data_IF_168143095262
#
_entry.id   IF_168143095262
#
_cell.length_a   1.000
_cell.length_b   1.000
_cell.length_c   1.000
_cell.angle_alpha   90.00
_cell.angle_beta   90.00
_cell.angle_gamma   90.00
#
_symmetry.space_group_name_H-M   'P 1'
#
loop_
_entity.id
_entity.type
_entity.pdbx_description
1 polymer ?
#
# COMPACT_ATOMS: atom_id res chain seq x y z
N UNK A 1 -12.51 -90.35 -32.04
CA UNK A 1 -12.03 -89.72 -30.73
C UNK A 1 -10.34 -89.03 -31.44
N UNK A 2 -10.23 -87.79 -31.29
CA UNK A 2 -9.30 -86.98 -30.69
C UNK A 2 -9.15 -86.30 -30.12
N UNK A 3 -8.10 -86.45 -29.39
CA UNK A 3 -8.37 -85.06 -27.76
C UNK A 3 -7.73 -83.65 -28.26
N UNK A 4 -8.39 -82.69 -27.67
CA UNK A 4 -8.22 -81.40 -27.37
C UNK A 4 -6.83 -80.77 -26.74
N UNK A 5 -6.03 -79.95 -27.09
CA UNK A 5 -4.90 -79.22 -26.66
C UNK A 5 -4.88 -78.28 -25.30
N UNK A 6 -4.27 -78.57 -24.10
CA UNK A 6 -4.54 -77.59 -23.00
C UNK A 6 -4.47 -75.87 -23.32
N UNK A 7 -5.47 -75.36 -22.62
CA UNK A 7 -5.19 -73.65 -22.44
C UNK A 7 -4.24 -73.14 -22.14
N UNK A 8 -2.84 -72.90 -22.34
CA UNK A 8 -2.16 -72.25 -21.08
C UNK A 8 -2.57 -70.87 -20.70
N UNK A 9 -3.09 -70.84 -18.80
CA UNK A 9 -2.70 -69.50 -18.62
C UNK A 9 -1.77 -69.03 -18.37
N UNK A 10 -1.82 -67.50 -19.48
CA UNK A 10 -0.42 -66.61 -19.20
C UNK A 10 -1.00 -65.61 -18.10
N UNK A 11 -0.42 -65.24 -16.43
CA UNK A 11 -0.36 -64.51 -15.45
C UNK A 11 -0.66 -63.31 -15.53
N UNK A 12 -0.94 -62.39 -16.32
CA UNK A 12 -0.49 -60.78 -16.53
C UNK A 12 -0.34 -60.47 -14.90
N UNK A 13 0.56 -59.77 -14.38
CA UNK A 13 0.62 -59.25 -12.85
C UNK A 13 0.81 -57.72 -13.55
N UNK A 14 0.08 -56.66 -13.62
CA UNK A 14 0.58 -55.69 -13.60
C UNK A 14 1.00 -54.68 -12.84
N UNK A 15 2.52 -54.23 -13.59
CA UNK A 15 3.70 -53.78 -12.73
C UNK A 15 2.95 -52.83 -12.16
N UNK A 16 2.27 -52.13 -11.50
CA UNK A 16 2.42 -51.08 -10.46
C UNK A 16 3.56 -50.21 -10.60
N UNK A 17 2.88 -49.64 -11.19
CA UNK A 17 4.02 -48.12 -12.05
C UNK A 17 3.82 -46.83 -10.53
N UNK A 18 5.01 -46.87 -9.45
CA UNK A 18 4.90 -45.71 -8.20
C UNK A 18 4.86 -44.82 -9.51
N UNK A 19 4.18 -44.23 -9.28
CA UNK A 19 4.46 -42.56 -9.49
C UNK A 19 4.91 -41.28 -8.71
N UNK A 20 5.55 -41.03 -8.56
CA UNK A 20 6.24 -39.80 -8.35
C UNK A 20 5.50 -38.59 -8.15
N UNK A 21 5.65 -38.28 -6.72
CA UNK A 21 4.63 -36.88 -7.14
C UNK A 21 5.45 -35.61 -7.51
N UNK A 22 5.61 -35.78 -9.32
CA UNK A 22 5.91 -34.30 -9.14
C UNK A 22 5.67 -33.18 -8.91
N UNK A 23 5.94 -32.51 -8.42
CA UNK A 23 5.14 -31.34 -7.92
C UNK A 23 4.85 -30.36 -9.49
N UNK A 24 3.46 -30.59 -9.65
CA UNK A 24 2.88 -29.50 -10.48
C UNK A 24 3.53 -27.88 -10.55
N UNK A 25 3.88 -27.91 -11.39
CA UNK A 25 4.60 -26.40 -11.60
C UNK A 25 3.38 -25.63 -11.43
N UNK A 26 2.60 -25.87 -11.95
CA UNK A 26 1.27 -24.42 -12.12
C UNK A 26 0.79 -24.62 -10.28
N UNK A 27 1.11 -25.14 -9.64
CA UNK A 27 0.79 -25.63 -8.00
C UNK A 27 1.68 -24.78 -7.11
N UNK A 28 2.83 -24.57 -7.77
CA UNK A 28 3.77 -23.93 -7.04
C UNK A 28 4.12 -22.39 -7.46
N UNK A 29 3.56 -22.14 -8.81
CA UNK A 29 3.52 -20.75 -9.32
C UNK A 29 2.28 -20.25 -8.45
N UNK A 30 1.40 -20.68 -8.58
CA UNK A 30 0.44 -20.30 -7.12
C UNK A 30 0.28 -20.26 -5.90
N UNK A 31 0.90 -20.73 -5.46
CA UNK A 31 1.31 -20.61 -3.85
C UNK A 31 2.39 -19.67 -4.07
N UNK A 32 3.42 -19.51 -4.74
CA UNK A 32 4.15 -18.03 -4.91
C UNK A 32 3.22 -16.91 -4.46
N UNK A 33 2.83 -16.68 -5.76
CA UNK A 33 1.86 -15.53 -6.08
C UNK A 33 1.31 -15.30 -4.81
N UNK A 34 0.52 -16.20 -4.21
CA UNK A 34 -0.73 -16.20 -2.97
C UNK A 34 0.38 -15.43 -1.78
N UNK A 35 1.57 -15.99 -1.68
CA UNK A 35 2.75 -15.84 -0.78
C UNK A 35 3.35 -14.05 -1.10
N UNK A 36 3.47 -13.72 -2.06
CA UNK A 36 3.88 -12.87 -2.73
C UNK A 36 2.94 -11.57 -2.06
N UNK A 37 1.36 -11.63 -2.68
CA UNK A 37 0.67 -11.29 -2.06
C UNK A 37 0.30 -10.80 -0.64
N UNK A 38 0.14 -12.06 0.24
CA UNK A 38 0.32 -11.67 1.15
C UNK A 38 1.58 -10.92 2.12
N UNK A 39 2.36 -11.17 1.96
CA UNK A 39 3.74 -10.49 1.93
C UNK A 39 3.62 -9.10 1.83
N UNK A 40 3.07 -8.90 0.39
CA UNK A 40 2.72 -7.07 0.03
C UNK A 40 2.05 -6.91 0.97
N UNK A 41 0.94 -7.33 1.56
CA UNK A 41 -0.05 -6.50 2.00
C UNK A 41 0.48 -6.71 3.79
N UNK A 42 0.82 -7.59 4.06
CA UNK A 42 1.37 -7.10 5.45
C UNK A 42 2.32 -6.34 5.71
N UNK A 43 3.45 -5.95 4.77
CA UNK A 43 4.47 -5.19 4.42
C UNK A 43 3.70 -3.89 4.45
N UNK A 44 2.84 -3.25 3.40
CA UNK A 44 1.79 -2.43 3.87
C UNK A 44 1.60 -2.00 4.74
N UNK A 45 0.85 -2.90 5.75
CA UNK A 45 -0.01 -2.96 6.81
C UNK A 45 1.05 -2.00 8.15
N UNK A 46 1.75 -2.65 7.62
CA UNK A 46 3.09 -2.81 8.89
C UNK A 46 3.88 -1.16 8.50
N UNK A 47 4.07 -0.85 7.38
CA UNK A 47 4.32 1.00 6.92
C UNK A 47 3.21 1.68 7.25
N UNK A 48 2.07 1.23 7.47
CA UNK A 48 1.33 2.25 7.97
C UNK A 48 1.07 2.40 9.64
N UNK A 49 1.28 1.15 9.85
CA UNK A 49 1.11 0.73 11.38
C UNK A 49 2.36 1.51 12.21
N UNK A 50 3.32 1.93 11.62
CA UNK A 50 4.56 2.55 12.21
C UNK A 50 4.01 4.12 11.91
N UNK A 51 3.24 4.71 11.19
CA UNK A 51 2.65 5.98 11.42
C UNK A 51 1.67 6.31 11.99
N UNK A 52 1.00 5.43 12.38
CA UNK A 52 0.16 5.65 13.46
C UNK A 52 1.14 6.23 15.13
N UNK A 53 1.87 6.22 15.43
CA UNK A 53 2.15 5.79 16.80
C UNK A 53 3.03 7.57 17.35
N UNK A 54 3.39 7.72 15.97
CA UNK A 54 3.71 9.62 16.45
C UNK A 54 3.15 10.04 15.88
N UNK A 55 1.41 10.37 15.92
CA UNK A 55 0.52 11.00 15.62
C UNK A 55 -0.83 10.59 16.11
N UNK A 56 -0.31 9.85 17.95
CA UNK A 56 -1.48 9.93 18.58
C UNK A 56 -2.69 10.85 18.86
N UNK A 57 -4.06 10.71 18.54
CA UNK A 57 -5.12 11.74 19.36
C UNK A 57 -4.79 11.94 20.82
N UNK A 58 -4.99 12.63 21.41
CA UNK A 58 -5.89 13.84 20.74
C UNK A 58 -5.26 15.15 20.38
N UNK A 59 -3.68 14.65 20.53
CA UNK A 59 -3.14 16.25 19.66
C UNK A 59 -2.01 15.44 18.70
N UNK A 60 -1.97 14.62 17.73
CA UNK A 60 -1.42 13.90 16.58
C UNK A 60 -0.28 14.71 16.63
N UNK A 61 0.31 14.50 17.60
CA UNK A 61 1.83 14.50 17.85
C UNK A 61 2.43 16.82 17.49
N UNK A 62 1.10 17.47 17.53
CA UNK A 62 1.09 18.75 17.58
C UNK A 62 1.43 19.43 19.29
N UNK A 63 2.08 20.52 19.16
CA UNK A 63 2.30 20.76 20.32
C UNK A 63 0.50 21.90 21.59
N UNK A 64 0.67 21.89 22.11
CA UNK A 64 -0.18 22.56 23.21
C UNK A 64 -0.46 23.69 21.79
N UNK A 65 -1.88 23.62 21.56
CA UNK A 65 -2.48 24.97 20.58
C UNK A 65 -2.23 24.58 18.79
N UNK A 66 -1.53 23.19 18.75
CA UNK A 66 -1.60 22.62 17.16
C UNK A 66 -0.89 23.77 16.40
N UNK A 67 0.60 24.07 17.06
CA UNK A 67 1.13 25.31 16.33
C UNK A 67 1.63 24.56 15.34
N UNK A 68 1.44 25.20 14.15
CA UNK A 68 2.80 24.71 13.25
C UNK A 68 3.91 25.16 12.94
N UNK A 69 4.80 24.67 12.17
CA UNK A 69 6.39 25.21 11.83
C UNK A 69 6.46 26.64 11.19
N UNK A 70 6.93 27.36 11.34
CA UNK A 70 7.08 28.85 10.15
C UNK A 70 8.10 28.82 9.86
N UNK A 71 8.06 29.21 8.43
CA UNK A 71 9.07 29.73 7.46
C UNK A 71 10.17 30.55 8.20
N UNK A 72 11.72 30.45 7.92
CA UNK A 72 12.89 30.91 8.29
C UNK A 72 13.25 31.46 7.48
N UNK A 73 14.37 32.37 7.89
CA UNK A 73 15.55 32.43 6.07
C UNK A 73 16.23 31.33 5.83
N UNK A 74 16.55 31.58 4.53
CA UNK A 74 17.35 30.44 4.18
C UNK A 74 17.02 29.04 3.58
N UNK A 75 15.81 28.98 3.09
CA UNK A 75 14.78 27.76 3.55
C UNK A 75 14.95 26.96 4.60
N UNK A 76 14.78 26.97 5.77
CA UNK A 76 15.21 26.93 7.12
C UNK A 76 13.70 27.10 7.47
N UNK A 77 13.29 26.54 9.40
CA UNK A 77 12.05 26.74 9.70
C UNK A 77 11.89 26.57 11.17
N UNK A 78 11.61 27.79 11.73
CA UNK A 78 11.80 28.27 13.12
C UNK A 78 11.05 27.12 14.28
N UNK A 79 12.18 26.22 14.45
CA UNK A 79 10.91 25.20 15.69
C UNK A 79 10.17 25.69 16.28
N UNK A 80 9.41 25.35 16.13
CA UNK A 80 8.39 26.03 17.74
C UNK A 80 7.71 24.63 18.54
N UNK A 81 8.78 23.40 18.80
CA UNK A 81 8.06 22.65 19.19
C UNK A 81 7.35 21.20 19.10
N UNK A 82 6.82 21.92 17.77
CA UNK A 82 5.73 21.11 17.03
C UNK A 82 6.60 19.87 16.57
N UNK A 83 5.82 18.68 16.86
CA UNK A 83 6.62 17.50 16.05
C UNK A 83 5.22 16.79 15.15
N UNK A 84 5.18 15.42 15.47
CA UNK A 84 4.21 14.61 14.52
C UNK A 84 3.35 15.27 13.54
N UNK A 85 2.37 15.54 13.34
CA UNK A 85 1.47 15.70 12.35
C UNK A 85 1.45 16.89 11.80
N UNK A 86 1.27 17.91 12.83
CA UNK A 86 1.48 19.52 12.72
C UNK A 86 2.88 19.82 11.97
N UNK A 87 3.61 19.07 12.10
CA UNK A 87 5.58 19.64 11.99
C UNK A 87 5.10 19.21 10.37
N UNK A 88 4.85 17.84 10.08
CA UNK A 88 5.05 17.31 8.65
C UNK A 88 4.09 17.94 7.80
N UNK A 89 2.46 18.53 8.10
CA UNK A 89 2.06 19.36 7.33
C UNK A 89 2.35 21.01 7.17
N UNK A 90 3.30 21.48 8.39
CA UNK A 90 3.67 22.25 8.35
C UNK A 90 5.07 22.46 7.26
N UNK A 91 5.77 21.42 7.00
CA UNK A 91 6.85 21.15 5.94
C UNK A 91 6.28 21.32 4.32
N UNK A 92 5.21 20.56 4.30
CA UNK A 92 4.49 20.53 2.92
C UNK A 92 3.81 22.15 2.07
N UNK A 93 3.76 22.51 3.26
CA UNK A 93 3.48 24.30 2.92
C UNK A 93 4.58 25.21 3.25
N UNK A 94 5.55 24.83 3.79
CA UNK A 94 6.71 25.93 4.07
C UNK A 94 7.51 25.55 2.41
N UNK A 95 8.03 24.12 2.12
CA UNK A 95 8.47 24.07 1.33
C UNK A 95 7.35 24.01 -0.81
N UNK A 96 6.33 24.25 -0.17
CA UNK A 96 5.38 24.27 -1.38
C UNK A 96 5.89 25.28 -2.54
N UNK A 97 6.74 26.08 -2.06
CA UNK A 97 7.14 27.71 -3.68
C UNK A 97 8.36 26.84 -4.02
N UNK A 98 9.02 25.97 -3.80
CA UNK A 98 10.35 24.95 -3.91
C UNK A 98 10.07 24.39 -5.39
N UNK A 99 11.74 24.55 -6.37
CA UNK A 99 11.49 23.91 -7.51
C UNK A 99 11.79 22.24 -7.09
N UNK A 100 10.83 21.48 -6.90
CA UNK A 100 10.31 19.73 -6.50
C UNK A 100 10.43 19.22 -8.14
N UNK A 101 10.84 18.21 -8.05
CA UNK A 101 11.18 17.01 -9.16
C UNK A 101 10.66 16.03 -8.63
N UNK A 102 10.17 14.99 -9.11
CA UNK A 102 9.86 13.15 -8.57
C UNK A 102 10.24 12.35 -9.72
N UNK A 103 10.23 11.41 -9.63
CA UNK A 103 11.07 10.06 -10.26
C UNK A 103 12.05 10.57 -11.07
N UNK A 104 13.34 10.90 -10.27
CA UNK A 104 14.41 11.59 -11.20
C UNK A 104 15.33 10.39 -11.53
N UNK A 105 15.27 10.43 -12.35
CA UNK A 105 16.79 9.85 -12.79
C UNK A 105 18.37 10.70 -13.01
N UNK A 106 19.03 10.63 -11.90
CA UNK A 106 20.20 11.03 -11.76
C UNK A 106 21.17 10.65 -12.34
N UNK A 107 21.73 11.00 -13.88
CA UNK A 107 22.61 10.33 -14.82
C UNK A 107 23.53 11.33 -14.66
N UNK A 108 24.16 12.50 -13.63
CA UNK A 108 25.51 12.98 -13.60
C UNK A 108 26.47 12.04 -13.78
N UNK A 109 26.62 11.07 -12.76
CA UNK A 109 27.74 10.55 -13.04
C UNK A 109 28.13 10.08 -14.50
N UNK A 110 27.10 9.71 -15.18
CA UNK A 110 27.54 9.18 -16.30
C UNK A 110 27.88 10.40 -17.45
N UNK A 111 27.71 11.51 -17.22
CA UNK A 111 27.79 13.18 -17.92
C UNK A 111 26.92 13.15 -19.03
N UNK A 112 25.49 12.68 -18.21
CA UNK A 112 24.39 13.29 -18.79
C UNK A 112 23.47 13.85 -17.66
N UNK A 113 22.31 14.61 -18.65
CA UNK A 113 21.13 15.71 -17.37
C UNK A 113 20.55 14.81 -16.81
N UNK A 114 20.27 15.29 -15.67
CA UNK A 114 19.32 14.52 -14.88
C UNK A 114 18.14 15.07 -15.29
N UNK A 115 16.86 14.01 -15.26
CA UNK A 115 15.91 14.29 -16.06
C UNK A 115 14.71 13.78 -15.01
N UNK A 116 13.45 14.13 -14.58
CA UNK A 116 12.48 14.30 -13.75
C UNK A 116 11.37 14.95 -13.54
N UNK A 117 10.39 14.98 -13.45
CA UNK A 117 9.09 15.43 -13.50
C UNK A 117 8.85 16.51 -12.17
N UNK A 118 8.27 17.80 -12.74
CA UNK A 118 8.23 18.77 -12.06
C UNK A 118 7.24 18.71 -11.24
N UNK A 119 6.92 19.18 -9.76
CA UNK A 119 5.40 18.49 -8.92
C UNK A 119 5.28 19.98 -8.67
N UNK A 120 6.00 20.81 -8.39
CA UNK A 120 5.82 22.30 -7.58
C UNK A 120 4.57 22.94 -7.89
N UNK A 121 3.69 22.72 -9.34
CA UNK A 121 2.63 23.00 -9.21
C UNK A 121 1.80 22.67 -8.27
N UNK A 122 1.57 21.09 -8.23
CA UNK A 122 1.03 20.22 -7.84
C UNK A 122 0.86 20.66 -5.81
N UNK A 123 2.19 20.57 -5.32
CA UNK A 123 3.07 21.04 -4.21
C UNK A 123 2.09 22.36 -3.68
N UNK A 124 2.39 23.56 -4.57
CA UNK A 124 2.07 24.73 -4.45
C UNK A 124 0.33 24.70 -3.98
N UNK A 125 -0.50 23.54 -4.80
CA UNK A 125 -2.28 23.44 -4.68
C UNK A 125 -2.61 22.75 -3.80
N UNK A 126 -1.27 21.73 -3.09
CA UNK A 126 -1.58 20.65 -1.87
C UNK A 126 -1.57 22.21 -0.43
N UNK A 127 -0.45 23.04 -0.60
CA UNK A 127 -0.66 23.76 0.51
C UNK A 127 -1.25 24.67 0.54
N UNK A 128 -2.10 24.85 -0.46
CA UNK A 128 -3.14 25.92 -0.35
C UNK A 128 -4.54 25.08 0.35
N UNK A 129 -4.58 23.84 0.01
CA UNK A 129 -5.35 22.68 0.67
C UNK A 129 -5.31 23.15 2.25
N UNK A 130 -3.80 22.78 2.68
CA UNK A 130 -3.27 22.47 3.82
C UNK A 130 -3.46 23.58 4.73
N UNK A 131 -3.00 24.95 4.12
CA UNK A 131 -3.09 26.25 4.99
C UNK A 131 -4.35 27.11 5.01
N UNK A 132 -5.76 26.93 3.85
CA UNK A 132 -6.83 27.56 4.12
C UNK A 132 -8.19 26.32 5.01
N UNK A 133 -7.98 24.82 4.63
CA UNK A 133 -8.61 23.58 5.09
C UNK A 133 -8.45 23.07 6.19
N UNK A 134 -7.02 22.75 6.11
CA UNK A 134 -6.54 21.16 7.23
C UNK A 134 -6.06 22.13 8.59
N UNK A 135 -5.08 23.40 8.28
CA UNK A 135 -4.74 23.54 9.13
C UNK A 135 -5.69 24.52 10.59
N UNK A 136 -6.55 25.29 9.67
CA UNK A 136 -8.08 25.89 10.62
C UNK A 136 -8.95 24.32 11.22
N UNK A 137 -8.84 23.32 10.65
CA UNK A 137 -9.44 22.36 10.90
C UNK A 137 -8.49 20.56 11.82
N UNK A 138 -7.70 21.57 12.06
CA UNK A 138 -6.40 20.12 12.40
C UNK A 138 -7.11 19.28 13.02
N UNK A 139 -7.77 19.51 14.04
CA UNK A 139 -8.55 18.37 15.17
C UNK A 139 -9.27 17.65 14.22
N UNK A 140 -10.03 18.04 13.31
CA UNK A 140 -10.98 17.29 12.56
C UNK A 140 -10.19 16.30 11.44
N UNK A 141 -9.27 16.97 10.74
CA UNK A 141 -8.33 16.60 10.06
C UNK A 141 -7.13 15.42 10.73
N UNK A 142 -7.00 15.50 12.13
CA UNK A 142 -5.83 14.80 12.37
C UNK A 142 -6.64 13.43 12.49
N UNK A 143 -7.64 13.61 13.26
CA UNK A 143 -8.86 12.29 13.60
C UNK A 143 -8.97 11.39 11.98
N UNK A 144 -9.52 12.13 11.06
CA UNK A 144 -9.33 12.08 9.53
C UNK A 144 -8.26 11.02 8.99
N UNK A 145 -6.80 11.43 9.05
CA UNK A 145 -6.28 10.73 8.76
C UNK A 145 -5.80 9.81 9.62
N UNK A 146 -5.62 9.96 11.06
CA UNK A 146 -5.44 8.55 11.84
C UNK A 146 -6.45 7.55 11.31
N UNK A 147 -7.43 7.61 11.37
CA UNK A 147 -8.41 6.75 11.06
C UNK A 147 -8.44 6.31 9.55
N UNK A 148 -7.92 6.98 8.60
CA UNK A 148 -7.57 6.51 7.53
C UNK A 148 -6.68 5.51 7.23
N UNK A 149 -5.19 5.42 8.24
CA UNK A 149 -4.33 5.02 8.38
C UNK A 149 -4.52 4.10 9.31
N UNK A 150 -5.61 3.37 10.40
CA UNK A 150 -5.72 2.97 11.12
C UNK A 150 -6.63 1.77 10.12
N UNK A 151 -7.47 2.11 9.25
CA UNK A 151 -8.09 1.56 8.50
C UNK A 151 -7.24 0.40 7.33
N UNK A 152 -6.51 1.34 6.76
CA UNK A 152 -5.39 0.71 6.20
C UNK A 152 -4.60 -0.42 7.20
N UNK A 153 -4.29 -0.45 7.77
CA UNK A 153 -3.56 -1.71 8.69
C UNK A 153 -5.05 -2.62 9.05
N UNK A 154 -5.37 -2.29 9.46
CA UNK A 154 -6.66 -3.46 9.99
C UNK A 154 -7.32 -4.02 8.61
N UNK A 155 -7.52 -3.55 7.62
CA UNK A 155 -7.88 -4.19 5.98
C UNK A 155 -6.84 -4.88 5.45
N UNK A 156 -5.64 -4.15 5.83
CA UNK A 156 -4.26 -4.70 5.35
C UNK A 156 -4.01 -6.23 5.25
N UNK A 157 -3.91 -6.04 7.06
CA UNK A 157 -3.68 -6.91 7.98
C UNK A 157 -4.35 -8.04 7.94
N UNK A 158 -5.88 -8.00 8.58
CA UNK A 158 -6.64 -8.87 8.51
C UNK A 158 -7.29 -9.43 7.46
N UNK A 159 -7.37 -8.87 6.06
CA UNK A 159 -7.89 -9.22 4.80
C UNK A 159 -9.26 -8.86 4.56
N UNK A 160 -9.31 -7.51 5.11
CA UNK A 160 -11.22 -7.17 5.68
C UNK A 160 -11.20 -5.98 4.33
N UNK A 161 -12.03 -5.85 3.54
CA UNK A 161 -12.39 -4.36 2.62
C UNK A 161 -11.27 -4.47 1.98
N UNK A 162 -10.54 -5.27 1.66
CA UNK A 162 -8.69 -4.85 1.01
C UNK A 162 -8.79 -4.18 -0.19
N UNK A 163 -9.47 -4.09 -1.17
CA UNK A 163 -10.05 -3.11 -2.14
C UNK A 163 -9.94 -1.38 -1.61
N UNK A 164 -11.08 -1.45 -0.45
CA UNK A 164 -11.08 -0.34 -0.24
C UNK A 164 -10.04 -0.29 0.42
N UNK A 165 -9.66 -0.51 1.68
CA UNK A 165 -8.07 -0.35 2.03
C UNK A 165 -7.12 -0.01 1.22
N UNK A 166 -6.89 -0.44 -0.22
CA UNK A 166 -5.72 -0.04 -1.11
C UNK A 166 -5.91 0.95 -1.46
N UNK A 167 -7.14 1.70 -1.99
CA UNK A 167 -7.72 2.59 -2.43
C UNK A 167 -7.38 4.28 -1.42
N UNK A 168 -7.71 3.92 -0.56
CA UNK A 168 -7.35 4.66 0.96
C UNK A 168 -6.01 4.64 0.92
N UNK A 169 -5.17 4.09 0.92
CA UNK A 169 -3.69 3.59 0.89
C UNK A 169 -3.03 5.01 -0.37
N UNK A 170 -3.40 3.75 -1.54
CA UNK A 170 -3.18 4.93 -2.84
C UNK A 170 -3.52 6.49 -2.58
N UNK A 171 -4.60 6.61 -1.40
CA UNK A 171 -5.05 8.36 -1.68
C UNK A 171 -4.39 8.81 -0.56
N UNK A 172 -3.72 8.43 0.31
CA UNK A 172 -2.75 9.08 1.52
C UNK A 172 -1.48 8.54 0.98
N UNK A 173 -0.69 7.57 0.66
CA UNK A 173 0.19 7.48 0.07
C UNK A 173 0.81 8.60 -1.22
N UNK A 174 0.07 9.19 -2.06
CA UNK A 174 -0.34 9.62 -3.00
C UNK A 174 -0.04 11.37 -2.16
N UNK A 175 -1.08 11.77 -1.15
CA UNK A 175 -0.85 12.84 -0.90
C UNK A 175 0.39 13.19 -0.34
N UNK A 176 0.52 11.96 -0.02
CA UNK A 176 2.52 12.19 0.74
C UNK A 176 3.47 12.52 0.20
N UNK A 177 3.27 11.43 -1.45
CA UNK A 177 4.19 12.07 -2.25
C UNK A 177 4.24 13.34 -2.75
N UNK A 178 3.31 13.69 -3.24
CA UNK A 178 2.90 14.75 -3.74
C UNK A 178 3.61 16.04 -2.66
N UNK A 179 3.22 16.01 -1.09
CA UNK A 179 3.53 16.85 -0.01
C UNK A 179 5.16 16.75 0.42
N UNK A 180 6.03 16.00 0.22
CA UNK A 180 6.81 15.55 1.25
C UNK A 180 7.99 15.54 -0.09
N UNK A 181 7.74 14.40 -1.12
CA UNK A 181 9.03 14.09 -2.03
C UNK A 181 10.01 15.08 -2.80
N UNK A 182 11.18 14.56 -2.49
CA UNK A 182 12.09 15.59 -2.22
C UNK A 182 12.30 16.82 -1.59
N UNK A 183 11.37 16.93 -0.69
CA UNK A 183 11.94 18.18 0.61
C UNK A 183 13.68 18.04 0.74
N UNK A 184 14.26 18.91 0.87
CA UNK A 184 15.76 19.05 0.99
C UNK A 184 16.02 18.88 2.74
N UNK A 185 15.14 19.33 3.53
CA UNK A 185 15.49 19.30 4.97
C UNK A 185 13.99 19.02 5.37
N UNK A 186 13.71 18.31 5.91
CA UNK A 186 14.57 17.09 6.62
C UNK A 186 15.25 15.45 6.10
N UNK A 187 15.18 15.94 4.47
CA UNK A 187 15.76 15.21 3.45
C UNK A 187 14.50 14.50 3.56
N UNK A 188 13.48 14.48 2.39
CA UNK A 188 12.53 13.12 2.05
C UNK A 188 12.68 12.55 0.61
N UNK A 189 13.20 11.70 0.27
CA UNK A 189 12.90 10.74 -0.36
C UNK A 189 12.16 10.67 -1.21
N UNK A 190 11.83 10.51 -2.22
CA UNK A 190 10.70 10.80 -3.35
C UNK A 190 10.19 9.40 -3.06
N UNK A 191 11.28 7.95 -3.51
CA UNK A 191 10.81 6.55 -3.52
C UNK A 191 9.97 6.16 -2.58
N UNK A 192 10.52 6.36 -0.98
CA UNK A 192 10.00 6.33 0.19
C UNK A 192 8.20 5.97 0.31
N UNK A 193 7.36 7.33 -0.44
CA UNK A 193 5.78 7.51 -1.10
C UNK A 193 5.67 6.70 -2.10
N UNK A 194 6.29 7.12 -3.03
CA UNK A 194 6.39 6.58 -4.21
C UNK A 194 6.40 4.74 -4.79
N UNK A 195 7.14 4.08 -3.51
CA UNK A 195 6.75 2.52 -3.28
C UNK A 195 5.78 2.20 -2.83
N UNK A 196 5.39 3.25 -2.03
CA UNK A 196 3.61 3.02 -1.27
C UNK A 196 2.90 3.18 -2.10
N UNK A 197 2.76 4.19 -3.10
CA UNK A 197 1.74 4.23 -4.08
C UNK A 197 1.41 2.97 -5.15
N UNK A 198 2.62 2.70 -5.24
CA UNK A 198 3.13 1.33 -6.33
C UNK A 198 2.57 0.10 -5.63
N UNK A 199 3.16 0.13 -4.54
CA UNK A 199 2.66 -1.03 -4.05
C UNK A 199 1.14 -1.35 -3.58
N UNK A 200 0.42 -0.17 -3.09
CA UNK A 200 -1.10 -0.31 -2.76
C UNK A 200 -1.62 -0.39 -4.26
N UNK A 201 -1.29 -0.10 -5.02
CA UNK A 201 -1.88 0.28 -6.88
C UNK A 201 -1.57 -1.55 -7.16
N UNK A 202 -0.72 -2.05 -6.79
CA UNK A 202 -0.62 -3.38 -7.44
C UNK A 202 -1.34 -4.36 -6.43
N UNK A 203 -1.48 -4.21 -5.21
CA UNK A 203 -2.12 -4.77 -4.43
C UNK A 203 -3.83 -5.14 -4.31
N UNK A 204 -4.34 -3.07 -5.20
CA UNK A 204 -5.49 -3.46 -5.59
C UNK A 204 -5.93 -3.93 -6.97
N UNK A 205 -4.88 -4.08 -8.14
CA UNK A 205 -5.15 -4.74 -9.03
C UNK A 205 -4.94 -6.80 -8.82
N UNK A 206 -3.91 -6.71 -8.14
CA UNK A 206 -3.69 -8.28 -7.67
C UNK A 206 -5.41 -9.02 -7.20
N UNK A 207 -6.29 -7.98 -6.65
CA UNK A 207 -7.29 -8.27 -5.78
C UNK A 207 -6.87 -9.01 -4.48
N UNK A 208 -5.95 -8.41 -3.81
CA UNK A 208 -5.21 -8.93 -2.72
C UNK A 208 -5.77 -9.64 -1.16
N UNK A 209 -7.07 -9.38 -0.94
CA UNK A 209 -8.43 -10.08 -0.48
C UNK A 209 -8.93 -11.56 -0.63
N UNK A 210 -8.45 -12.11 -2.02
CA UNK A 210 -9.26 -13.36 -2.75
C UNK A 210 -8.16 -14.19 -2.06
N UNK A 211 -7.10 -14.46 -1.75
CA UNK A 211 -6.25 -15.43 -1.37
C UNK A 211 -6.02 -15.61 -0.28
N UNK A 212 -6.23 -14.93 0.77
CA UNK A 212 -5.90 -14.96 2.60
C UNK A 212 -6.70 -13.89 3.20
N UNK A 213 -7.15 -14.14 4.45
CA UNK A 213 -8.12 -12.87 5.35
C UNK A 213 -9.83 -13.38 5.12
N UNK A 214 -10.30 -12.18 5.90
CA UNK A 214 -11.98 -11.79 6.41
C UNK A 214 -12.41 -12.05 4.67
N UNK A 215 -11.97 -11.56 3.52
CA UNK A 215 -12.58 -11.30 2.17
C UNK A 215 -12.16 -12.68 1.73
N UNK A 216 -11.24 -13.33 1.37
CA UNK A 216 -11.21 -14.55 1.20
C UNK A 216 -12.41 -15.74 1.59
N UNK A 217 -12.93 -15.43 3.05
CA UNK A 217 -13.78 -16.27 3.65
C UNK A 217 -15.40 -15.98 3.37
N UNK A 218 -15.30 -14.80 3.16
CA UNK A 218 -16.78 -14.07 2.31
C UNK A 218 -16.91 -14.35 1.36
N UNK A 219 -15.85 -14.39 0.37
CA UNK A 219 -16.03 -14.41 -0.81
C UNK A 219 -16.72 -16.07 -0.85
N UNK A 220 -15.61 -16.87 -0.25
CA UNK A 220 -16.50 -18.44 -0.72
C UNK A 220 -17.66 -18.69 0.10
N UNK A 221 -18.15 -18.13 1.21
CA UNK A 221 -19.83 -18.23 1.59
C UNK A 221 -20.68 -17.54 0.43
N UNK A 222 -20.11 -16.42 -0.26
CA UNK A 222 -21.28 -16.37 -1.20
C UNK A 222 -20.82 -16.64 -2.52
N UNK A 223 -20.49 -17.68 -2.72
CA UNK A 223 -20.09 -17.92 -4.34
C UNK A 223 -20.71 -19.35 -4.68
N UNK A 224 -22.21 -18.87 -5.32
CA UNK A 224 -22.58 -19.66 -6.11
C UNK A 224 -24.04 -18.43 -6.02
N UNK A 225 -23.82 -17.15 -4.57
CA UNK A 225 -25.12 -16.41 -4.12
C UNK A 225 -25.69 -15.37 -5.21
N UNK A 226 -26.77 -15.41 -5.62
CA UNK A 226 -27.24 -14.14 -6.73
C UNK A 226 -27.83 -13.30 -5.92
N UNK A 227 -28.06 -11.96 -6.02
CA UNK A 227 -28.28 -10.94 -5.20
C UNK A 227 -27.41 -9.61 -4.91
N UNK A 228 -27.94 -8.55 -5.00
CA UNK A 228 -27.09 -7.21 -4.78
C UNK A 228 -26.49 -7.08 -3.47
N UNK A 229 -26.39 -7.81 -2.55
CA UNK A 229 -25.32 -8.24 -1.50
C UNK A 229 -24.21 -9.31 -1.87
N UNK A 230 -24.65 -10.39 -3.07
CA UNK A 230 -23.61 -11.00 -3.29
C UNK A 230 -22.96 -10.64 -4.18
N UNK A 231 -22.81 -9.35 -4.80
CA UNK A 231 -22.42 -8.50 -6.15
C UNK A 231 -21.77 -7.41 -5.44
N UNK A 232 -21.68 -6.58 -4.29
CA UNK A 232 -21.30 -5.88 -3.88
C UNK A 232 -20.07 -6.72 -2.86
N UNK A 233 -20.33 -7.80 -1.94
CA UNK A 233 -19.55 -8.34 -1.69
C UNK A 233 -18.31 -8.93 -2.30
N UNK A 234 -18.85 -9.18 -3.98
CA UNK A 234 -17.64 -9.91 -4.74
C UNK A 234 -16.95 -8.63 -5.96
N UNK A 235 -17.14 -7.32 -5.47
CA UNK A 235 -16.86 -6.15 -5.90
C UNK A 235 -15.71 -5.70 -4.39
N UNK A 236 -16.04 -5.53 -3.45
CA UNK A 236 -15.39 -4.87 -2.59
C UNK A 236 -13.83 -6.20 -1.93
N UNK A 237 -14.51 -7.15 -1.53
CA UNK A 237 -13.37 -8.05 -2.08
C UNK A 237 -12.26 -8.44 -2.52
#
# INVERSE_FOLDING_TARGET
>A
MRPSPARAERSDHPLTALSTPSADPASWERRLRTLTVIIGRLGLAYLFFTQLFWKLPPTFGCTNDFAFPVPAAQNYWEGNGSGGLCFWLGMESIYADQPRQVLVADMRPAGLPRIGITITPLARLNALLIDNVIRPGIAVFGWLIWLAEFWIVLSMALGFLTRLGALVAIGVSLQLYVGLANIPRPYEWEWSYGTMVLLAVVLLGAGAGRHFGVDAALRRRFSGRSGPVARLVQLLT
#
